data_IF_353755609725
#
_entry.id   IF_353755609725
#
_cell.length_a   1.000
_cell.length_b   1.000
_cell.length_c   1.000
_cell.angle_alpha   90.00
_cell.angle_beta   90.00
_cell.angle_gamma   90.00
#
_symmetry.space_group_name_H-M   'P 1'
#
loop_
_entity.id
_entity.type
_entity.pdbx_description
1 polymer ?
#
# COMPACT_ATOMS: atom_id res chain seq x y z
N UNK A 1 34.78 -6.01 -7.75
CA UNK A 1 35.32 -6.55 -6.19
C UNK A 1 34.00 -7.23 -6.49
N UNK A 2 34.23 -8.48 -6.97
CA UNK A 2 33.08 -9.63 -6.42
C UNK A 2 33.47 -9.56 -5.02
N UNK A 3 32.03 -9.66 -4.09
CA UNK A 3 32.32 -10.43 -2.83
C UNK A 3 31.73 -12.02 -3.11
N UNK A 4 32.97 -12.75 -2.67
CA UNK A 4 32.78 -14.82 -2.81
C UNK A 4 31.54 -14.60 -2.18
N UNK A 5 30.10 -14.54 -2.23
CA UNK A 5 29.26 -15.77 -1.76
C UNK A 5 29.57 -17.08 -1.59
N UNK A 6 30.72 -17.45 -0.12
CA UNK A 6 30.51 -19.01 -0.16
C UNK A 6 31.27 -19.14 1.62
N UNK A 7 30.42 -18.94 2.47
CA UNK A 7 30.19 -19.90 3.25
C UNK A 7 28.61 -20.26 3.65
N UNK A 8 28.77 -21.62 3.30
CA UNK A 8 27.22 -22.57 3.89
C UNK A 8 26.90 -21.82 5.01
N UNK A 9 26.12 -20.83 5.48
CA UNK A 9 25.18 -20.53 6.68
C UNK A 9 24.74 -21.71 6.72
N UNK A 10 25.70 -22.98 7.65
CA UNK A 10 25.04 -24.12 8.48
C UNK A 10 23.63 -23.63 9.52
N UNK A 11 22.68 -24.82 9.26
CA UNK A 11 21.92 -24.54 9.72
C UNK A 11 21.59 -24.06 11.11
N UNK A 12 21.52 -22.81 11.59
CA UNK A 12 21.68 -22.33 12.49
C UNK A 12 20.31 -22.16 13.15
N UNK A 13 20.18 -23.02 13.90
CA UNK A 13 18.68 -23.71 14.91
C UNK A 13 18.48 -22.41 15.28
N UNK A 14 16.96 -21.96 15.49
CA UNK A 14 15.92 -21.13 16.12
C UNK A 14 16.42 -19.95 16.85
N UNK A 15 17.54 -20.19 17.85
CA UNK A 15 17.91 -19.72 19.04
C UNK A 15 19.08 -19.03 18.11
N UNK A 16 19.97 -19.61 17.60
CA UNK A 16 21.37 -18.84 17.03
C UNK A 16 21.09 -17.39 15.89
N UNK A 17 20.04 -17.98 15.37
CA UNK A 17 19.51 -17.54 14.22
C UNK A 17 18.76 -16.06 14.84
N UNK A 18 18.15 -15.92 15.65
CA UNK A 18 17.55 -14.80 16.26
C UNK A 18 18.43 -14.11 17.24
N UNK A 19 19.52 -15.08 17.56
CA UNK A 19 20.55 -14.36 18.50
C UNK A 19 21.37 -13.49 17.23
N UNK A 20 21.66 -14.16 15.98
CA UNK A 20 22.69 -13.31 14.81
C UNK A 20 21.81 -12.19 14.20
N UNK A 21 20.69 -12.31 14.00
CA UNK A 21 20.12 -11.27 13.75
C UNK A 21 19.99 -10.28 14.56
N UNK A 22 19.55 -10.42 16.10
CA UNK A 22 19.59 -9.04 17.25
C UNK A 22 21.26 -8.80 17.23
N UNK A 23 22.12 -9.83 16.66
CA UNK A 23 23.56 -9.24 16.99
C UNK A 23 23.63 -8.31 15.24
N UNK A 24 23.03 -8.79 14.71
CA UNK A 24 23.43 -7.90 13.87
C UNK A 24 22.31 -6.38 13.51
N UNK A 25 21.41 -6.88 14.16
CA UNK A 25 20.29 -5.52 14.29
C UNK A 25 21.18 -4.35 15.31
N UNK A 26 22.12 -4.63 16.25
CA UNK A 26 22.67 -4.24 17.54
C UNK A 26 23.84 -3.73 17.12
N UNK A 27 24.52 -4.52 16.50
CA UNK A 27 25.60 -4.03 15.62
C UNK A 27 25.50 -2.80 14.43
N UNK A 28 24.24 -2.55 13.31
CA UNK A 28 24.04 -2.19 12.74
C UNK A 28 23.36 -1.18 13.68
N UNK A 29 22.58 -0.74 14.87
CA UNK A 29 22.15 0.11 15.59
C UNK A 29 23.33 1.28 16.11
N UNK A 30 24.24 1.30 15.78
CA UNK A 30 25.57 1.54 16.35
C UNK A 30 25.82 2.40 14.94
N UNK A 31 25.58 2.17 14.02
CA UNK A 31 25.57 3.31 12.62
C UNK A 31 24.02 3.17 12.53
N UNK A 32 23.54 4.63 12.80
CA UNK A 32 22.21 5.33 12.67
C UNK A 32 21.45 5.43 10.90
N UNK A 33 22.07 4.17 10.09
CA UNK A 33 20.92 4.37 8.44
C UNK A 33 21.74 2.81 8.11
N UNK A 34 21.03 2.08 8.93
CA UNK A 34 20.66 0.71 8.22
C UNK A 34 20.10 0.62 6.78
N UNK A 35 21.02 0.28 5.93
CA UNK A 35 20.54 0.50 4.58
C UNK A 35 19.44 -0.50 4.23
N UNK A 36 18.62 -0.04 3.58
CA UNK A 36 16.75 -0.60 2.60
C UNK A 36 17.92 -2.36 2.32
N UNK A 37 18.58 -2.20 1.25
CA UNK A 37 19.07 -3.94 0.87
C UNK A 37 19.72 -4.59 1.71
N UNK A 38 20.15 -4.27 3.02
CA UNK A 38 20.28 -4.91 4.01
C UNK A 38 19.11 -6.09 4.86
N UNK A 39 18.49 -4.83 5.13
CA UNK A 39 16.90 -5.63 5.28
C UNK A 39 16.21 -6.65 4.72
N UNK A 40 16.55 -6.30 3.34
CA UNK A 40 16.19 -7.34 2.31
C UNK A 40 16.62 -8.47 2.56
N UNK A 41 17.79 -8.58 2.61
CA UNK A 41 18.80 -9.93 2.05
C UNK A 41 18.54 -10.39 3.48
N UNK A 42 18.38 -10.25 4.98
CA UNK A 42 17.82 -10.93 6.24
C UNK A 42 16.20 -11.75 5.75
N UNK A 43 15.27 -11.05 5.30
CA UNK A 43 14.21 -10.79 4.93
C UNK A 43 14.26 -11.95 3.71
N UNK A 44 15.06 -12.08 2.74
CA UNK A 44 14.95 -13.43 1.53
C UNK A 44 15.30 -14.68 2.63
N UNK A 45 16.77 -14.58 3.42
CA UNK A 45 16.94 -15.85 4.14
C UNK A 45 15.96 -15.98 5.28
N UNK A 46 15.18 -15.54 5.88
CA UNK A 46 14.00 -15.84 6.20
C UNK A 46 12.58 -16.56 5.63
N UNK A 47 12.77 -16.15 4.40
CA UNK A 47 11.67 -17.08 3.23
C UNK A 47 12.41 -18.20 2.96
N UNK A 48 13.47 -18.10 2.91
CA UNK A 48 14.07 -19.00 2.15
C UNK A 48 14.20 -20.88 3.42
N UNK A 49 14.56 -20.10 4.74
CA UNK A 49 13.94 -20.51 5.92
C UNK A 49 13.20 -21.63 6.73
N UNK A 50 11.86 -20.63 6.47
CA UNK A 50 10.39 -21.09 6.56
C UNK A 50 9.74 -21.11 5.91
N UNK A 51 8.45 -22.20 5.84
CA UNK A 51 7.47 -21.82 5.41
C UNK A 51 6.26 -21.06 5.85
N UNK A 52 5.42 -20.61 4.65
CA UNK A 52 4.32 -19.38 5.19
C UNK A 52 3.60 -19.30 6.84
N UNK A 53 3.38 -20.32 7.04
CA UNK A 53 2.69 -21.07 8.01
C UNK A 53 3.65 -21.06 9.17
N UNK A 54 4.54 -21.00 8.57
CA UNK A 54 6.15 -21.35 10.45
C UNK A 54 6.63 -20.19 10.26
N UNK A 55 6.52 -19.08 9.30
CA UNK A 55 6.83 -17.40 9.38
C UNK A 55 5.93 -16.82 10.46
N UNK A 56 4.85 -17.18 10.39
CA UNK A 56 3.62 -16.31 10.85
C UNK A 56 4.23 -16.35 12.45
N UNK A 57 4.97 -17.38 13.73
CA UNK A 57 5.47 -17.21 14.36
C UNK A 57 6.73 -16.30 14.74
N UNK A 58 7.53 -16.01 13.87
CA UNK A 58 8.52 -15.38 13.03
C UNK A 58 8.11 -14.44 13.26
N UNK A 59 7.44 -13.99 12.27
CA UNK A 59 7.08 -12.64 11.96
C UNK A 59 5.94 -11.91 13.36
N UNK A 60 5.27 -12.19 14.31
CA UNK A 60 5.06 -11.71 15.05
C UNK A 60 6.05 -11.57 16.53
N UNK A 61 6.98 -12.33 16.37
CA UNK A 61 8.28 -11.75 17.52
C UNK A 61 8.92 -10.22 16.81
N UNK A 62 9.30 -10.51 15.19
CA UNK A 62 9.56 -8.86 15.04
C UNK A 62 8.79 -8.02 15.12
N UNK A 63 7.89 -8.22 14.73
CA UNK A 63 6.15 -7.70 14.91
C UNK A 63 6.42 -6.81 16.47
N UNK A 64 6.11 -7.44 17.35
CA UNK A 64 6.18 -7.11 19.36
C UNK A 64 7.43 -6.83 19.23
N UNK A 65 8.72 -6.86 18.92
CA UNK A 65 9.75 -6.00 19.39
C UNK A 65 9.94 -5.02 20.08
N UNK A 66 8.62 -4.07 18.98
CA UNK A 66 8.88 -2.31 19.13
C UNK A 66 9.80 -1.80 18.18
N UNK A 67 11.13 -2.60 17.80
CA UNK A 67 12.12 -2.00 16.83
C UNK A 67 11.22 -1.88 15.19
N UNK A 68 11.31 -0.46 14.80
CA UNK A 68 10.63 -0.54 13.27
C UNK A 68 11.54 -1.54 12.27
N UNK A 69 12.82 -1.44 12.42
CA UNK A 69 14.19 -2.15 11.81
C UNK A 69 13.05 -3.76 11.40
N UNK A 70 12.90 -4.29 12.61
CA UNK A 70 12.38 -5.67 12.77
C UNK A 70 11.05 -5.87 12.14
N UNK A 71 10.29 -4.84 12.55
CA UNK A 71 8.60 -4.77 11.47
C UNK A 71 9.07 -4.82 10.12
N UNK A 72 9.93 -3.90 9.49
CA UNK A 72 10.41 -4.04 8.71
C UNK A 72 11.08 -5.39 7.58
N UNK A 73 12.12 -5.78 8.67
CA UNK A 73 12.22 -6.82 7.93
C UNK A 73 10.86 -8.11 7.90
N UNK A 74 10.08 -8.01 8.87
CA UNK A 74 8.99 -8.76 8.93
C UNK A 74 8.01 -8.74 7.40
N UNK A 75 7.92 -7.99 7.40
CA UNK A 75 7.09 -6.88 6.13
C UNK A 75 8.03 -7.33 5.11
N UNK A 76 8.99 -6.84 4.65
CA UNK A 76 9.50 -7.66 3.45
C UNK A 76 9.95 -8.74 3.38
N UNK A 77 10.31 -9.85 4.49
CA UNK A 77 10.20 -11.39 4.66
C UNK A 77 8.47 -11.96 3.93
N UNK A 78 7.87 -11.27 4.80
CA UNK A 78 6.25 -11.62 3.94
C UNK A 78 6.17 -11.45 3.14
N UNK A 79 6.41 -10.28 2.20
CA UNK A 79 5.98 -9.91 0.43
C UNK A 79 6.51 -10.92 0.24
N UNK A 80 7.60 -11.81 0.33
CA UNK A 80 8.43 -13.17 -0.62
C UNK A 80 7.48 -14.27 -0.48
N UNK A 81 6.37 -14.03 -0.24
CA UNK A 81 5.36 -15.55 -0.07
C UNK A 81 4.21 -14.80 -0.92
N UNK A 82 4.28 -14.17 -1.80
CA UNK A 82 2.75 -13.38 -2.09
C UNK A 82 2.34 -14.57 -3.11
N UNK A 83 2.54 -15.47 -3.51
CA UNK A 83 2.24 -16.42 -4.28
C UNK A 83 1.56 -17.57 -3.65
N UNK A 84 1.66 -17.53 -2.09
CA UNK A 84 1.20 -18.61 -1.54
C UNK A 84 -0.42 -17.87 -0.48
N UNK A 85 -0.33 -16.53 -0.67
CA UNK A 85 -1.00 -15.82 -0.18
C UNK A 85 -2.57 -16.28 -0.25
N UNK A 86 -3.80 -16.28 0.73
CA UNK A 86 -4.67 -16.63 0.48
C UNK A 86 -5.31 -16.20 1.87
N UNK A 87 -7.00 -16.38 2.12
CA UNK A 87 -7.61 -15.89 3.46
C UNK A 87 -7.48 -16.19 4.77
N UNK A 88 -6.43 -16.94 4.99
CA UNK A 88 -5.85 -17.35 6.00
C UNK A 88 -4.34 -16.77 6.22
N UNK A 89 -3.96 -15.93 5.08
CA UNK A 89 -2.78 -14.65 5.65
C UNK A 89 -3.34 -13.56 5.76
N UNK A 90 -5.08 -12.98 5.16
CA UNK A 90 -5.86 -11.94 5.42
C UNK A 90 -6.00 -11.87 7.07
N UNK A 91 -6.39 -13.14 7.63
CA UNK A 91 -7.13 -13.25 8.79
C UNK A 91 -5.49 -13.23 9.71
N UNK A 92 -4.24 -13.47 9.62
CA UNK A 92 -3.37 -13.58 10.19
C UNK A 92 -2.99 -11.58 10.09
N UNK A 93 -3.15 -11.34 8.89
CA UNK A 93 -1.92 -9.97 8.76
C UNK A 93 -2.90 -9.10 9.14
N UNK A 94 -4.70 -9.51 9.23
CA UNK A 94 -5.79 -8.08 9.21
C UNK A 94 -5.17 -7.13 11.20
N UNK A 95 -4.78 -8.17 11.59
CA UNK A 95 -4.64 -8.12 13.03
C UNK A 95 -3.86 -6.61 13.41
N UNK A 96 -2.55 -6.66 12.62
CA UNK A 96 -1.71 -5.38 12.14
C UNK A 96 -1.61 -4.40 11.95
N UNK A 97 -2.62 -4.36 11.39
CA UNK A 97 -3.16 -3.20 10.57
C UNK A 97 -2.85 -1.71 11.58
N UNK A 98 -3.36 -1.78 12.71
CA UNK A 98 -3.37 -0.62 13.52
C UNK A 98 -2.40 -0.33 14.08
N UNK A 99 -1.70 -0.95 14.13
CA UNK A 99 -0.40 -1.01 14.07
C UNK A 99 0.56 0.05 13.41
N UNK A 100 -0.04 0.63 11.92
CA UNK A 100 0.98 0.65 11.04
C UNK A 100 -0.21 2.53 10.85
N UNK A 101 0.78 3.06 10.99
CA UNK A 101 0.77 4.86 10.57
C UNK A 101 1.10 5.57 10.25
N UNK A 102 2.00 4.73 9.49
CA UNK A 102 2.76 6.07 8.57
C UNK A 102 2.79 5.34 7.03
N UNK A 103 2.91 6.77 5.79
CA UNK A 103 2.72 6.85 5.14
C UNK A 103 3.70 5.68 3.97
N UNK A 104 4.87 5.52 4.39
CA UNK A 104 5.55 4.25 4.02
C UNK A 104 5.67 3.69 3.64
N UNK A 105 5.11 2.77 5.02
CA UNK A 105 4.63 1.29 5.37
C UNK A 105 3.31 1.06 5.05
N UNK A 106 2.24 2.24 4.80
CA UNK A 106 0.92 2.00 4.77
C UNK A 106 0.64 1.88 2.93
N UNK A 107 1.74 2.63 2.08
CA UNK A 107 2.00 2.02 0.87
C UNK A 107 2.15 0.78 0.40
N UNK A 108 3.54 0.30 1.15
CA UNK A 108 4.35 -1.10 1.02
C UNK A 108 3.37 -2.16 1.15
N UNK A 109 2.71 -1.85 2.33
CA UNK A 109 2.14 -3.30 3.03
C UNK A 109 0.67 -3.46 2.01
N UNK A 110 0.17 -1.69 1.37
CA UNK A 110 -0.98 -2.18 0.88
C UNK A 110 -0.87 -2.83 -0.63
N UNK A 111 0.05 -2.17 -1.30
CA UNK A 111 0.26 -2.53 -2.35
C UNK A 111 1.03 -4.47 -2.62
N UNK A 112 1.96 -4.57 -1.65
CA UNK A 112 2.57 -6.07 -2.05
C UNK A 112 1.98 -6.99 -0.84
N UNK A 113 1.36 -6.54 0.34
CA UNK A 113 0.90 -7.90 0.96
C UNK A 113 -0.83 -7.56 1.01
N UNK A 114 -1.56 -6.34 1.18
CA UNK A 114 -2.84 -6.36 0.91
C UNK A 114 -3.79 -6.36 -0.27
N UNK A 115 -2.77 -6.04 -1.16
CA UNK A 115 -3.68 -6.29 -2.92
C UNK A 115 -2.98 -6.93 -3.19
N UNK A 116 -1.79 -8.18 -3.20
CA UNK A 116 -1.49 -9.25 -3.20
C UNK A 116 -2.56 -10.37 -2.40
N UNK A 117 -2.92 -10.14 -1.41
CA UNK A 117 -3.78 -11.19 -1.00
C UNK A 117 -5.27 -10.93 -1.43
N UNK A 118 -5.74 -10.03 -1.96
CA UNK A 118 -7.39 -9.12 -2.85
C UNK A 118 -7.45 -10.07 -3.89
N UNK A 119 -5.86 -10.16 -4.61
CA UNK A 119 -6.36 -11.02 -5.89
C UNK A 119 -6.33 -12.61 -5.98
N UNK A 120 -5.70 -12.66 -4.55
CA UNK A 120 -6.56 -14.72 -4.62
C UNK A 120 -7.14 -14.61 -3.06
N UNK A 121 -7.67 -13.84 -2.91
CA UNK A 121 -9.25 -14.56 -1.78
C UNK A 121 -10.49 -13.60 -1.87
N UNK A 122 -10.99 -13.41 -1.57
CA UNK A 122 -12.18 -12.63 -1.58
C UNK A 122 -12.45 -12.29 -0.32
N UNK A 123 -11.62 -10.91 -0.17
CA UNK A 123 -11.86 -9.56 1.33
C UNK A 123 -12.14 -8.42 0.63
N UNK A 124 -12.62 -7.97 -0.56
CA UNK A 124 -13.41 -6.96 -1.19
C UNK A 124 -14.01 -5.97 -0.02
N UNK A 125 -15.19 -6.71 0.86
CA UNK A 125 -16.30 -5.78 1.69
C UNK A 125 -15.07 -5.65 2.76
N UNK A 126 -14.11 -6.03 3.28
CA UNK A 126 -12.73 -5.99 4.24
C UNK A 126 -12.60 -4.36 3.79
N UNK A 127 -11.92 -4.40 2.41
CA UNK A 127 -11.60 -3.34 1.89
C UNK A 127 -12.28 -2.03 1.89
N UNK A 128 -13.32 -2.16 2.00
CA UNK A 128 -14.45 -1.16 1.16
C UNK A 128 -15.04 -0.59 3.21
N UNK A 129 -14.84 -1.55 4.04
CA UNK A 129 -14.84 -0.78 5.20
C UNK A 129 -13.53 -0.40 6.16
N UNK A 130 -12.76 -0.65 5.38
CA UNK A 130 -11.65 0.20 5.36
C UNK A 130 -11.34 1.50 4.72
N UNK A 131 -12.06 1.63 3.31
CA UNK A 131 -12.71 3.40 2.90
C UNK A 131 -13.52 3.62 3.81
N UNK A 132 -14.21 3.44 4.32
CA UNK A 132 -15.96 4.24 5.12
C UNK A 132 -14.99 4.61 6.36
N UNK A 133 -13.83 3.95 7.19
CA UNK A 133 -13.68 3.93 8.75
C UNK A 133 -12.97 5.27 8.57
N UNK A 134 -13.18 6.43 9.70
CA UNK A 134 -12.34 7.23 10.06
C UNK A 134 -10.98 7.20 9.95
N UNK A 135 -10.41 6.28 10.34
CA UNK A 135 -8.97 6.13 10.24
C UNK A 135 -8.53 6.44 8.56
N UNK A 136 -7.67 7.63 8.93
CA UNK A 136 -6.70 7.79 7.36
C UNK A 136 -6.13 7.15 6.86
N UNK A 137 -5.63 6.16 7.95
CA UNK A 137 -4.42 5.38 7.32
C UNK A 137 -5.26 3.92 6.31
N UNK A 138 -6.24 3.79 7.34
CA UNK A 138 -7.05 2.52 6.81
C UNK A 138 -7.99 3.14 5.45
N UNK A 139 -8.30 4.17 4.93
CA UNK A 139 -8.77 4.81 3.84
C UNK A 139 -7.13 4.76 2.82
N UNK A 140 -6.26 5.36 3.00
CA UNK A 140 -5.13 5.09 2.17
C UNK A 140 -5.09 3.84 1.92
N UNK A 141 -4.67 2.85 2.44
CA UNK A 141 -4.61 1.09 2.81
C UNK A 141 -5.27 1.20 2.11
N UNK A 142 -6.90 1.20 1.81
CA UNK A 142 -7.76 0.48 1.06
C UNK A 142 -7.95 1.16 -0.61
N UNK A 143 -7.51 2.55 -0.37
CA UNK A 143 -6.85 3.23 -1.79
C UNK A 143 -5.54 2.23 -2.55
N UNK A 144 -4.60 2.30 -2.15
CA UNK A 144 -3.45 1.66 -2.19
C UNK A 144 -3.51 -0.02 -2.79
N UNK A 145 -4.16 -0.64 -1.95
CA UNK A 145 -4.09 -2.36 -1.98
C UNK A 145 -5.14 -2.67 -3.46
N UNK A 146 -6.17 -1.51 -4.05
CA UNK A 146 -6.19 -1.46 -5.26
C UNK A 146 -5.20 -1.44 -6.70
N UNK A 147 -4.02 -1.66 -6.59
CA UNK A 147 -3.35 -1.11 -7.11
C UNK A 147 -2.99 -2.66 -8.18
N UNK A 148 -2.40 -3.78 -7.20
CA UNK A 148 -2.14 -4.89 -8.10
C UNK A 148 -3.73 -5.22 -8.87
N UNK A 149 -4.30 -4.93 -8.38
CA UNK A 149 -6.04 -5.33 -9.01
C UNK A 149 -5.95 -4.48 -10.74
N UNK A 150 -5.91 -2.72 -10.60
CA UNK A 150 -5.68 -2.24 -11.41
C UNK A 150 -4.75 -2.78 -12.48
N UNK A 151 -3.36 -3.17 -12.20
CA UNK A 151 -2.17 -3.58 -12.78
C UNK A 151 -3.01 -4.80 -13.81
N UNK A 152 -4.34 -5.56 -13.53
CA UNK A 152 -4.57 -6.67 -14.32
C UNK A 152 -6.21 -6.27 -14.52
N UNK A 153 -5.84 -5.07 -15.30
CA UNK A 153 -7.19 -4.38 -15.66
C UNK A 153 -8.77 -4.44 -14.78
N UNK A 154 -8.75 -4.59 -13.19
CA UNK A 154 -9.54 -4.96 -12.71
C UNK A 154 -9.93 -3.45 -11.89
N UNK A 155 -10.38 -2.55 -12.07
CA UNK A 155 -9.95 -1.18 -11.73
C UNK A 155 -11.04 -1.00 -10.56
N UNK A 156 -12.35 -1.12 -11.43
CA UNK A 156 -13.68 -0.99 -11.12
C UNK A 156 -13.69 -0.50 -8.96
N UNK A 157 -12.91 -1.87 -8.64
CA UNK A 157 -12.66 -1.20 -7.21
C UNK A 157 -11.85 -0.13 -6.64
N UNK A 158 -11.36 0.20 -7.55
CA UNK A 158 -10.11 1.45 -7.05
C UNK A 158 -11.25 2.56 -7.19
N UNK A 159 -12.13 2.80 -8.49
CA UNK A 159 -12.84 3.40 -8.98
C UNK A 159 -14.07 3.77 -7.56
N UNK A 160 -14.93 2.91 -7.06
CA UNK A 160 -15.65 2.68 -6.11
C UNK A 160 -14.63 3.26 -4.41
N UNK A 161 -13.98 2.57 -4.28
CA UNK A 161 -12.85 3.21 -3.31
C UNK A 161 -13.01 4.74 -3.69
N UNK A 162 -12.10 5.53 -4.24
CA UNK A 162 -12.04 6.67 -4.59
C UNK A 162 -13.34 7.24 -4.55
N UNK A 163 -14.26 7.18 -5.34
CA UNK A 163 -16.05 7.85 -4.51
C UNK A 163 -16.43 7.80 -2.98
N UNK A 164 -16.00 6.61 -2.27
CA UNK A 164 -15.87 6.30 -1.23
C UNK A 164 -15.16 7.94 -0.11
N UNK A 165 -14.19 7.69 -0.67
CA UNK A 165 -13.11 8.77 -0.21
C UNK A 165 -12.96 10.40 -0.52
N UNK A 166 -13.57 10.20 -1.69
CA UNK A 166 -12.98 11.60 -2.52
C UNK A 166 -13.65 13.34 -2.09
N UNK A 167 -14.03 12.92 -0.46
CA UNK A 167 -14.59 13.87 0.21
C UNK A 167 -13.97 13.90 1.60
N UNK A 168 -12.71 13.19 1.78
CA UNK A 168 -11.58 13.34 2.57
C UNK A 168 -11.07 14.65 2.90
N UNK A 169 -10.52 15.62 4.01
CA UNK A 169 -10.24 16.73 4.05
C UNK A 169 -8.44 16.26 4.18
N UNK A 170 -8.29 15.03 4.81
CA UNK A 170 -6.88 14.45 4.69
C UNK A 170 -5.81 14.56 3.28
N UNK A 171 -4.88 15.08 3.11
CA UNK A 171 -3.92 15.17 2.14
C UNK A 171 -3.37 13.77 2.08
N UNK A 172 -3.57 13.20 3.03
CA UNK A 172 -2.74 11.08 2.60
C UNK A 172 -3.47 10.64 1.75
N UNK A 173 -5.28 10.99 2.16
CA UNK A 173 -5.95 10.16 2.03
C UNK A 173 -6.08 10.80 -0.16
N UNK A 174 -6.41 12.14 0.10
CA UNK A 174 -6.23 12.78 -1.39
C UNK A 174 -5.48 12.61 -2.08
N UNK A 175 -3.90 12.13 -1.31
CA UNK A 175 -2.71 11.62 -2.34
C UNK A 175 -3.12 10.29 -3.07
N UNK A 176 -3.70 9.37 -2.17
CA UNK A 176 -3.72 8.46 -2.39
C UNK A 176 -5.06 8.07 -3.56
N UNK A 177 -5.61 8.86 -3.89
CA UNK A 177 -7.17 8.81 -4.86
C UNK A 177 -5.88 9.28 -5.87
N UNK A 178 -5.08 10.39 -5.76
CA UNK A 178 -4.41 10.57 -7.15
C UNK A 178 -3.75 9.56 -7.68
N UNK A 179 -3.05 9.36 -6.51
CA UNK A 179 -2.22 7.79 -7.02
C UNK A 179 -3.20 7.05 -7.60
N UNK A 180 -4.64 6.27 -7.20
CA UNK A 180 -4.97 5.44 -7.75
C UNK A 180 -5.68 6.20 -9.18
N UNK A 181 -6.43 7.09 -9.32
CA UNK A 181 -6.45 7.74 -10.87
C UNK A 181 -5.49 7.60 -11.72
N UNK A 182 -4.14 7.95 -11.15
CA UNK A 182 -3.15 7.91 -12.52
C UNK A 182 -2.87 6.48 -12.99
N UNK A 183 -2.91 5.60 -11.83
CA UNK A 183 -2.69 3.87 -12.11
C UNK A 183 -4.12 3.73 -12.96
N UNK A 184 -5.11 3.99 -12.74
CA UNK A 184 -6.07 3.31 -13.60
C UNK A 184 -6.22 3.89 -15.12
N UNK A 185 -5.61 5.31 -15.05
CA UNK A 185 -5.55 6.41 -16.48
C UNK A 185 -4.88 5.93 -17.47
N UNK A 186 -3.86 4.97 -17.09
CA UNK A 186 -3.01 4.55 -17.96
C UNK A 186 -3.82 3.55 -18.56
N UNK A 187 -4.73 2.97 -18.47
CA UNK A 187 -5.43 1.96 -18.94
C UNK A 187 -6.64 2.49 -19.39
N UNK A 188 -7.08 3.03 -18.58
CA UNK A 188 -8.89 3.85 -18.95
C UNK A 188 -8.73 5.05 -18.86
N UNK A 189 -8.47 6.05 -19.97
CA UNK A 189 -8.08 7.64 -19.40
C UNK A 189 -9.71 7.66 -19.58
N UNK A 190 -10.80 7.71 -20.12
CA UNK A 190 -11.97 7.69 -20.05
C UNK A 190 -12.90 8.21 -18.91
N UNK A 191 -12.21 6.77 -18.00
CA UNK A 191 -13.03 6.59 -16.61
C UNK A 191 -12.58 7.32 -15.76
N UNK A 192 -11.30 7.75 -15.86
CA UNK A 192 -10.47 9.13 -14.69
C UNK A 192 -10.93 10.30 -14.95
N UNK A 193 -11.50 10.69 -16.25
CA UNK A 193 -12.00 11.89 -17.20
C UNK A 193 -13.17 12.36 -16.64
N UNK A 194 -13.97 10.79 -16.22
CA UNK A 194 -15.61 11.34 -15.96
C UNK A 194 -15.51 11.25 -14.45
N UNK A 195 -15.03 10.52 -14.07
CA UNK A 195 -14.90 10.77 -12.30
C UNK A 195 -14.15 12.20 -11.66
N UNK A 196 -13.48 12.90 -12.47
CA UNK A 196 -12.76 14.05 -12.53
C UNK A 196 -13.98 14.75 -12.31
N UNK A 197 -14.52 14.90 -13.65
CA UNK A 197 -15.57 16.03 -13.96
C UNK A 197 -16.77 15.83 -12.96
N UNK A 198 -17.03 14.83 -12.17
CA UNK A 198 -18.06 14.77 -11.88
C UNK A 198 -17.58 14.91 -10.41
N UNK A 199 -16.22 14.81 -9.68
CA UNK A 199 -16.09 14.79 -8.30
C UNK A 199 -15.46 16.41 -7.71
N UNK A 200 -16.10 17.39 -7.80
CA UNK A 200 -15.10 18.54 -7.61
C UNK A 200 -14.83 18.62 -6.11
N UNK A 201 -14.74 17.64 -5.16
CA UNK A 201 -13.86 18.14 -3.91
C UNK A 201 -12.67 17.10 -3.98
N UNK A 202 -12.45 17.05 -5.32
CA UNK A 202 -11.03 16.14 -5.60
C UNK A 202 -9.81 17.58 -5.30
N UNK A 203 -8.71 17.26 -4.38
CA UNK A 203 -8.11 18.39 -4.08
C UNK A 203 -6.93 18.71 -5.31
N UNK A 204 -6.44 19.90 -4.77
CA UNK A 204 -5.48 20.06 -6.39
C UNK A 204 -4.42 19.21 -6.29
N UNK A 205 -3.92 18.92 -5.29
CA UNK A 205 -2.62 17.95 -5.35
C UNK A 205 -3.12 16.01 -5.30
N UNK A 206 -4.45 15.92 -5.52
CA UNK A 206 -5.15 14.47 -6.08
C UNK A 206 -5.02 14.50 -7.61
N UNK A 207 -5.93 15.51 -7.99
CA UNK A 207 -6.05 16.24 -9.38
C UNK A 207 -4.50 15.75 -10.07
N UNK A 208 -3.57 17.05 -9.79
CA UNK A 208 -2.18 17.14 -10.60
C UNK A 208 -1.70 15.47 -10.52
N UNK A 209 -1.47 14.83 -9.56
CA UNK A 209 -1.29 13.52 -9.47
C UNK A 209 -1.77 12.42 -10.52
N UNK A 210 -3.38 12.55 -10.74
CA UNK A 210 -3.98 12.16 -11.24
C UNK A 210 -3.78 12.18 -13.04
N UNK A 211 -3.39 13.22 -13.35
CA UNK A 211 -3.42 14.10 -14.56
C UNK A 211 -2.21 14.24 -15.05
N UNK A 212 -0.91 13.46 -13.98
CA UNK A 212 0.35 13.46 -14.53
C UNK A 212 0.89 12.83 -15.82
N UNK A 213 0.30 12.08 -16.54
CA UNK A 213 0.10 11.10 -17.61
C UNK A 213 -0.64 11.46 -18.90
N UNK A 214 -1.45 12.10 -18.25
CA UNK A 214 -2.68 12.14 -19.06
C UNK A 214 -2.74 14.13 -19.79
N UNK A 215 -1.66 14.62 -20.69
CA UNK A 215 -1.92 16.13 -20.65
C UNK A 215 -3.39 16.66 -20.93
N UNK A 216 -3.83 15.85 -21.79
CA UNK A 216 -5.37 15.85 -21.98
C UNK A 216 -6.01 16.37 -21.23
N UNK A 217 -6.51 15.84 -20.26
CA UNK A 217 -6.92 16.15 -18.79
C UNK A 217 -6.65 17.36 -18.41
N UNK A 218 -5.30 17.73 -18.55
CA UNK A 218 -4.84 18.80 -17.50
C UNK A 218 -6.16 20.19 -17.84
N UNK A 219 -6.39 20.26 -18.63
CA UNK A 219 -7.88 21.15 -19.19
C UNK A 219 -8.95 21.44 -18.64
N UNK A 220 -9.48 20.02 -17.77
CA UNK A 220 -10.61 20.08 -17.10
C UNK A 220 -10.33 21.13 -15.62
N UNK A 221 -9.14 20.90 -15.25
CA UNK A 221 -9.29 22.53 -14.43
C UNK A 221 -9.85 23.86 -14.47
N UNK A 222 -9.96 24.52 -15.88
CA UNK A 222 -10.42 25.62 -16.30
C UNK A 222 -11.67 25.49 -16.53
N UNK A 223 -12.31 24.91 -16.76
CA UNK A 223 -14.23 24.26 -16.88
C UNK A 223 -14.62 24.16 -15.82
N UNK A 224 -14.01 23.22 -14.57
CA UNK A 224 -14.33 23.16 -12.96
C UNK A 224 -14.07 24.52 -12.65
N UNK A 225 -13.84 25.86 -13.04
CA UNK A 225 -13.71 26.97 -12.23
C UNK A 225 -14.64 27.67 -13.05
N UNK A 226 -14.74 27.57 -13.86
CA UNK A 226 -15.67 28.47 -14.68
C UNK A 226 -17.33 27.87 -15.06
N UNK A 227 -17.36 26.61 -14.21
CA UNK A 227 -19.04 26.05 -14.07
C UNK A 227 -19.24 26.93 -12.78
N UNK A 228 -18.29 27.52 -11.77
CA UNK A 228 -18.88 28.21 -10.13
C UNK A 228 -19.61 29.33 -10.93
N UNK A 229 -19.55 30.17 -12.05
CA UNK A 229 -20.21 30.96 -12.90
C UNK A 229 -21.26 30.90 -13.63
N UNK A 230 -21.22 29.82 -14.11
CA UNK A 230 -22.30 29.27 -15.29
C UNK A 230 -23.59 28.52 -14.91
N UNK A 231 -23.52 27.96 -13.81
CA UNK A 231 -24.58 26.83 -12.93
C UNK A 231 -25.61 27.73 -11.53
N UNK A 232 -25.20 28.98 -11.65
CA UNK A 232 -25.58 29.57 -10.17
C UNK A 232 -26.67 30.15 -10.55
N UNK A 233 -27.35 30.24 -12.09
CA UNK A 233 -28.32 30.92 -13.15
C UNK A 233 -29.34 29.98 -13.80
N UNK A 234 -29.27 28.45 -13.59
CA UNK A 234 -30.59 27.97 -13.90
C UNK A 234 -31.02 26.34 -13.60
N UNK A 235 -31.01 26.33 -12.43
CA UNK A 235 -31.83 25.44 -11.81
C UNK A 235 -32.84 25.94 -10.28
N UNK A 236 -33.63 26.99 -10.83
CA UNK A 236 -34.82 27.11 -9.70
C UNK A 236 -36.28 27.76 -10.79
N UNK A 237 -36.20 26.80 -11.54
CA UNK A 237 -37.78 26.84 -12.05
C UNK A 237 -38.23 25.12 -12.23
N UNK A 238 -38.78 24.32 -11.12
CA UNK A 238 -40.13 24.03 -10.48
C UNK A 238 -40.78 24.18 -9.65
#
# INVERSE_FOLDING_TARGET
>A
MEYKSNKQLKKLGDKQFSEDIKKYIRRNHEFNSTKIPELKILAKRLNEEYKLRGFYKIFNKFWNSGYNNERSIAIYALELYKEDFNIETWKFFKQKLKDIKSWDKVDTVSTNIIGEILLRANIQEDIIKMAKSNNIWHKRMALMACIPMTREDKFLLGIKLCEICVNSKDENVQYAIGIVLREIGQIKPAVVSRFIKSNKSLSDSAFYIATENMKELRGLRGENKNAIIFNKLMFWKD
#
